data_IF_697748366623
#
_entry.id   IF_697748366623
#
_cell.length_a   1.000
_cell.length_b   1.000
_cell.length_c   1.000
_cell.angle_alpha   90.00
_cell.angle_beta   90.00
_cell.angle_gamma   90.00
#
_symmetry.space_group_name_H-M   'P 1'
#
loop_
_entity.id
_entity.type
_entity.pdbx_description
1 polymer ?
#
# COMPACT_ATOMS: atom_id res chain seq x y z
N UNK A 1 -3.30 -11.91 5.24
CA UNK A 1 -2.15 -11.88 4.74
C UNK A 1 -1.49 -12.38 6.06
N UNK A 2 -0.36 -12.99 5.94
CA UNK A 2 0.43 -12.84 7.08
C UNK A 2 1.33 -12.31 7.30
N UNK A 3 1.42 -11.42 8.63
CA UNK A 3 2.42 -10.41 8.56
C UNK A 3 3.61 -11.18 8.76
N UNK A 4 4.55 -10.10 7.83
CA UNK A 4 5.85 -10.52 7.51
C UNK A 4 6.28 -10.41 9.56
N UNK A 5 7.18 -11.35 9.69
CA UNK A 5 7.87 -11.15 11.25
C UNK A 5 9.08 -9.28 10.70
N UNK A 6 8.55 -9.00 11.69
CA UNK A 6 9.45 -8.03 12.08
C UNK A 6 11.15 -7.99 12.79
N UNK A 7 11.25 -9.11 13.21
CA UNK A 7 12.56 -9.22 13.34
C UNK A 7 13.51 -10.53 12.17
N UNK A 8 14.06 -10.19 11.88
CA UNK A 8 15.37 -10.57 10.66
C UNK A 8 15.97 -10.34 9.50
N UNK A 9 16.38 -11.07 8.34
CA UNK A 9 16.58 -10.43 7.38
C UNK A 9 15.73 -10.02 6.02
N UNK A 10 14.76 -10.52 6.65
CA UNK A 10 13.44 -9.78 5.44
C UNK A 10 12.40 -9.17 5.96
N UNK A 11 12.44 -8.10 4.90
CA UNK A 11 11.84 -6.45 5.26
C UNK A 11 10.34 -6.48 4.89
N UNK A 12 9.18 -7.34 4.58
CA UNK A 12 8.44 -7.73 3.82
C UNK A 12 7.44 -5.76 3.30
N UNK A 13 7.58 -5.45 2.27
CA UNK A 13 6.69 -4.14 1.76
C UNK A 13 5.44 -3.98 3.06
N UNK A 14 4.83 -5.33 2.90
CA UNK A 14 3.23 -5.00 3.45
C UNK A 14 3.78 -4.69 5.32
N UNK A 15 4.33 -4.97 5.58
CA UNK A 15 5.11 -4.82 7.15
C UNK A 15 5.14 -3.67 7.10
N UNK A 16 6.21 -3.06 6.27
CA UNK A 16 6.55 -1.30 6.31
C UNK A 16 4.94 -0.41 6.67
N UNK A 17 4.01 -0.97 5.70
CA UNK A 17 2.85 -0.37 5.35
C UNK A 17 2.15 0.31 6.56
N UNK A 18 1.96 -1.81 7.01
CA UNK A 18 1.09 -1.66 8.29
C UNK A 18 2.34 -0.63 9.09
N UNK A 19 3.50 -0.60 9.73
CA UNK A 19 4.23 0.27 10.70
C UNK A 19 3.70 1.41 10.21
N UNK A 20 3.62 2.06 9.09
CA UNK A 20 3.70 3.81 8.68
C UNK A 20 2.19 4.14 8.68
N UNK A 21 1.45 3.32 9.04
CA UNK A 21 -0.46 2.89 8.90
C UNK A 21 0.37 3.63 10.36
N UNK A 22 0.19 2.27 11.40
CA UNK A 22 0.12 2.68 12.74
C UNK A 22 0.55 3.75 13.44
N UNK A 23 1.86 4.33 13.42
CA UNK A 23 2.40 5.31 13.54
C UNK A 23 1.67 6.67 13.29
N UNK A 24 1.26 6.72 12.27
CA UNK A 24 0.67 7.90 11.41
C UNK A 24 -0.80 8.31 12.39
N UNK A 25 -1.57 6.81 12.26
CA UNK A 25 -2.24 7.28 13.34
C UNK A 25 -2.25 7.54 14.83
N UNK A 26 -1.01 6.78 15.48
CA UNK A 26 -0.72 7.50 16.40
C UNK A 26 -0.27 8.99 16.25
N UNK A 27 0.21 9.22 15.95
CA UNK A 27 0.36 10.83 15.71
C UNK A 27 -0.49 11.64 15.50
N UNK A 28 -1.41 11.63 14.49
CA UNK A 28 -2.94 12.39 14.11
C UNK A 28 -3.35 12.36 15.09
N UNK A 29 -3.81 11.47 15.85
CA UNK A 29 -4.88 11.50 17.48
C UNK A 29 -4.04 12.47 18.48
N UNK A 30 -2.61 12.66 18.26
CA UNK A 30 -2.36 13.45 19.32
C UNK A 30 -2.12 15.34 18.91
N UNK A 31 -3.12 16.23 19.34
CA UNK A 31 -3.25 17.67 18.94
C UNK A 31 -1.57 18.37 19.67
N UNK A 32 -0.91 17.37 20.75
CA UNK A 32 0.27 18.08 20.91
C UNK A 32 1.28 18.03 20.08
N UNK A 33 1.19 17.00 19.02
CA UNK A 33 2.20 17.00 18.21
C UNK A 33 2.05 18.21 16.58
N UNK A 34 2.74 18.87 16.94
CA UNK A 34 3.05 20.12 16.30
C UNK A 34 3.55 19.84 14.87
N UNK A 35 4.27 18.36 14.84
CA UNK A 35 4.90 18.02 13.40
C UNK A 35 5.52 16.69 13.76
N UNK A 36 5.95 16.08 12.70
CA UNK A 36 6.66 15.12 12.41
C UNK A 36 7.52 14.87 10.95
N UNK A 37 8.39 13.86 11.09
CA UNK A 37 9.25 13.87 9.87
C UNK A 37 9.43 12.27 9.34
N UNK A 38 9.47 11.57 8.18
CA UNK A 38 9.30 10.30 7.87
C UNK A 38 10.87 10.10 7.57
N UNK A 39 11.45 9.01 8.62
CA UNK A 39 12.49 8.58 8.04
C UNK A 39 12.27 7.05 7.43
N UNK A 40 12.67 7.05 5.92
CA UNK A 40 12.89 8.55 5.05
C UNK A 40 12.36 8.18 3.92
N UNK A 41 12.64 9.61 3.09
CA UNK A 41 12.12 9.12 1.42
C UNK A 41 12.84 7.93 0.88
N UNK A 42 14.24 8.01 0.65
CA UNK A 42 14.77 7.12 -0.62
C UNK A 42 15.05 5.92 0.73
N UNK A 43 15.37 4.88 0.36
CA UNK A 43 16.43 3.93 0.48
C UNK A 43 18.12 3.97 0.28
N UNK A 44 18.90 3.94 1.18
CA UNK A 44 20.12 4.40 1.26
C UNK A 44 21.14 3.61 1.53
N UNK A 45 22.41 3.95 1.15
CA UNK A 45 23.82 2.96 1.29
C UNK A 45 24.39 3.07 3.08
N UNK A 46 24.27 1.62 3.49
CA UNK A 46 24.98 1.63 4.88
C UNK A 46 25.21 0.35 5.44
N UNK A 47 27.18 0.74 4.96
CA UNK A 47 28.05 -0.34 4.75
C UNK A 47 27.80 -1.45 5.80
N UNK A 48 27.25 -1.17 7.24
CA UNK A 48 26.99 -1.96 8.19
C UNK A 48 25.74 -2.74 8.24
N UNK A 49 24.86 -2.39 7.35
CA UNK A 49 23.17 -2.60 7.70
C UNK A 49 23.54 -3.88 6.98
N UNK A 50 22.73 -5.09 7.06
CA UNK A 50 22.47 -6.22 6.00
C UNK A 50 20.99 -6.10 6.75
N UNK A 51 20.10 -5.62 5.84
CA UNK A 51 18.72 -5.43 5.95
C UNK A 51 18.03 -6.12 4.65
N UNK A 52 16.57 -6.86 5.15
CA UNK A 52 16.06 -7.60 4.05
C UNK A 52 17.20 -8.26 3.01
N UNK A 53 16.95 -8.49 1.79
CA UNK A 53 17.96 -9.35 0.93
C UNK A 53 19.60 -8.67 0.48
N UNK A 54 19.45 -7.20 0.75
CA UNK A 54 20.52 -6.28 0.07
C UNK A 54 21.39 -5.63 1.07
N UNK A 55 22.55 -6.63 1.25
CA UNK A 55 24.10 -6.31 1.80
C UNK A 55 24.06 -5.10 1.70
N UNK A 56 24.58 -3.61 2.51
CA UNK A 56 24.85 -2.31 2.64
C UNK A 56 24.07 -1.50 2.30
N UNK A 57 22.50 -1.80 2.26
CA UNK A 57 21.06 -0.63 2.07
C UNK A 57 20.55 -0.93 3.00
N UNK A 58 19.88 0.07 3.64
CA UNK A 58 19.32 0.57 4.90
C UNK A 58 17.86 0.37 3.90
N UNK A 59 16.69 -0.22 3.91
CA UNK A 59 15.99 -0.24 3.01
C UNK A 59 14.52 0.08 3.55
N UNK A 60 14.34 1.30 4.56
CA UNK A 60 13.36 1.69 5.43
C UNK A 60 13.02 3.20 4.62
N UNK A 61 13.41 3.56 3.62
CA UNK A 61 12.80 4.36 2.36
C UNK A 61 11.19 3.97 2.10
N UNK A 62 10.96 4.83 1.54
CA UNK A 62 9.40 4.60 1.50
C UNK A 62 9.63 4.84 -0.48
N UNK A 63 10.42 4.63 -1.20
CA UNK A 63 11.21 4.88 -2.47
C UNK A 63 12.27 4.33 -2.19
N UNK A 64 12.18 2.97 -3.36
CA UNK A 64 13.55 2.08 -3.73
C UNK A 64 14.96 3.04 -3.81
N UNK A 65 16.02 2.01 -3.38
CA UNK A 65 17.53 2.79 -3.60
C UNK A 65 17.69 3.44 -4.80
N UNK A 66 17.43 3.27 -5.93
CA UNK A 66 17.14 3.68 -6.97
C UNK A 66 15.98 4.50 -7.67
N UNK A 67 15.71 4.88 -7.05
CA UNK A 67 14.30 6.18 -6.86
C UNK A 67 13.04 5.49 -8.08
N UNK A 68 13.41 4.23 -8.78
CA UNK A 68 12.27 4.00 -9.63
C UNK A 68 11.32 3.42 -8.97
N UNK A 69 11.06 2.64 -7.43
CA UNK A 69 9.59 2.57 -7.14
C UNK A 69 9.34 3.09 -5.93
N UNK A 70 7.80 3.65 -6.05
CA UNK A 70 7.61 4.00 -4.48
C UNK A 70 6.42 3.35 -4.38
N UNK A 71 7.00 3.02 -3.42
CA UNK A 71 6.62 1.73 -2.12
C UNK A 71 5.08 1.97 -1.61
N UNK A 72 4.43 1.28 -0.99
CA UNK A 72 2.78 0.87 -0.57
C UNK A 72 2.82 2.25 0.10
N UNK A 73 3.62 2.28 0.98
CA UNK A 73 3.56 3.23 2.45
C UNK A 73 3.97 4.51 1.74
N UNK A 74 4.43 5.01 0.67
CA UNK A 74 4.76 6.18 -0.23
C UNK A 74 3.06 6.62 -0.77
N UNK A 75 2.07 5.76 -1.29
CA UNK A 75 0.67 6.13 -1.30
C UNK A 75 -0.31 6.35 -0.05
N UNK A 76 0.05 5.69 0.93
CA UNK A 76 -0.68 5.96 2.14
C UNK A 76 -0.62 7.62 2.79
N UNK A 77 0.92 8.00 2.70
CA UNK A 77 1.07 9.31 2.84
C UNK A 77 1.07 10.32 1.90
N UNK A 78 0.35 9.86 0.26
CA UNK A 78 -0.13 10.57 -0.69
C UNK A 78 -1.89 10.73 -0.62
N UNK A 79 -1.96 9.72 0.03
CA UNK A 79 -3.76 9.87 0.04
C UNK A 79 -3.89 11.25 1.51
N UNK A 80 -3.65 10.80 2.17
CA UNK A 80 -3.44 11.19 3.44
C UNK A 80 -3.38 12.82 3.50
N UNK A 81 -2.06 13.03 2.44
CA UNK A 81 -1.47 15.00 2.41
C UNK A 81 -1.89 15.50 1.28
N UNK A 82 -2.30 14.85 0.21
CA UNK A 82 -2.37 15.08 -1.13
C UNK A 82 -3.67 15.49 -1.32
N UNK A 83 -4.33 16.76 -1.11
CA UNK A 83 -5.50 16.81 -1.93
C UNK A 83 -5.71 17.26 -3.25
N UNK A 84 -5.05 17.80 -3.88
CA UNK A 84 -4.54 18.02 -5.08
C UNK A 84 -5.32 16.86 -6.23
N UNK A 85 -4.30 16.28 -6.48
CA UNK A 85 -4.10 15.32 -7.25
C UNK A 85 -4.79 14.10 -6.95
N UNK A 86 -5.91 13.72 -7.52
CA UNK A 86 -6.55 12.75 -7.30
C UNK A 86 -5.99 11.60 -8.17
N UNK A 87 -6.17 10.45 -6.55
CA UNK A 87 -5.18 9.35 -7.66
C UNK A 87 -6.67 7.33 -6.77
N UNK A 88 -6.13 6.36 -6.68
CA UNK A 88 -6.69 5.22 -6.31
C UNK A 88 -5.05 4.62 -6.69
N UNK A 89 -5.02 3.76 -5.72
CA UNK A 89 -3.96 2.59 -5.87
C UNK A 89 -3.87 1.61 -5.29
N UNK A 90 -3.68 0.52 -5.80
CA UNK A 90 -4.27 -0.66 -5.14
C UNK A 90 -2.59 -1.35 -4.67
N UNK A 91 -2.52 -1.53 -2.98
CA UNK A 91 -1.51 -2.04 -2.38
C UNK A 91 -1.26 -3.76 -2.72
N UNK A 92 0.11 -3.98 -2.46
CA UNK A 92 0.65 -5.29 -2.71
C UNK A 92 0.91 -5.77 -3.72
N UNK A 93 1.08 -4.46 -5.03
CA UNK A 93 1.31 -4.39 -6.40
C UNK A 93 2.70 -5.15 -6.59
N UNK A 94 3.88 -5.48 -5.81
CA UNK A 94 5.06 -5.66 -6.55
C UNK A 94 4.69 -7.77 -6.07
N UNK A 95 4.56 -8.08 -5.33
CA UNK A 95 4.10 -9.85 -4.60
C UNK A 95 2.98 -9.80 -5.04
N UNK A 96 2.87 -10.05 -6.73
CA UNK A 96 2.23 -10.57 -7.66
C UNK A 96 1.75 -12.22 -7.42
N UNK A 97 2.39 -13.05 -7.10
CA UNK A 97 2.91 -14.58 -7.01
C UNK A 97 1.83 -14.56 -5.95
N UNK A 98 0.72 -15.03 -5.75
CA UNK A 98 -0.32 -15.23 -4.57
C UNK A 98 -0.15 -16.97 -4.08
N UNK A 99 0.52 -17.07 -3.13
CA UNK A 99 0.35 -18.63 -2.50
C UNK A 99 -1.31 -18.61 -1.71
N UNK A 100 -2.17 -17.65 -1.75
CA UNK A 100 -3.45 -18.07 -1.32
C UNK A 100 -4.50 -17.87 -2.18
N UNK A 101 -5.82 -18.35 -2.65
CA UNK A 101 -6.57 -18.27 -3.23
C UNK A 101 -7.41 -17.11 -2.67
N UNK A 102 -7.49 -16.64 -1.00
CA UNK A 102 -8.32 -15.76 -0.07
C UNK A 102 -7.62 -14.64 0.41
N UNK A 103 -7.78 -13.40 -0.38
CA UNK A 103 -7.06 -12.34 0.45
C UNK A 103 -7.56 -11.22 0.82
N UNK A 104 -6.76 -10.65 1.40
CA UNK A 104 -7.16 -9.37 1.66
C UNK A 104 -6.80 -7.84 0.73
N UNK A 105 -7.98 -7.17 0.08
CA UNK A 105 -7.47 -5.71 -0.61
C UNK A 105 -7.29 -4.66 0.16
N UNK A 106 -6.28 -3.87 -0.05
CA UNK A 106 -6.29 -2.46 0.73
C UNK A 106 -5.62 -1.62 -0.42
N UNK A 107 -6.52 -0.26 -0.13
CA UNK A 107 -6.37 0.56 -1.59
C UNK A 107 -6.03 2.05 -0.92
N UNK A 108 -5.08 2.94 -1.16
CA UNK A 108 -5.20 3.96 -0.80
C UNK A 108 -5.94 5.03 -1.70
N UNK A 109 -6.50 5.62 -1.37
CA UNK A 109 -7.06 7.27 -2.30
C UNK A 109 -7.83 8.04 -1.51
N UNK A 110 -7.19 9.56 -1.86
CA UNK A 110 -7.82 10.78 -1.71
C UNK A 110 -9.28 10.92 -2.45
N UNK A 111 -9.75 9.93 -2.64
CA UNK A 111 -10.77 9.79 -3.53
C UNK A 111 -12.40 9.32 -2.20
N UNK A 112 -13.77 9.81 -2.50
CA UNK A 112 -14.07 9.70 -1.46
C UNK A 112 -15.35 8.55 -1.36
N UNK A 113 -15.08 8.14 -1.98
CA UNK A 113 -15.54 7.00 -2.71
C UNK A 113 -14.21 5.77 -4.13
N UNK A 114 -14.88 4.54 -3.76
CA UNK A 114 -13.53 3.74 -4.86
C UNK A 114 -14.45 2.26 -4.93
N UNK A 115 -14.54 2.09 -5.95
CA UNK A 115 -15.60 0.42 -6.64
C UNK A 115 -14.25 -0.35 -6.57
N UNK A 116 -14.24 -1.38 -6.36
CA UNK A 116 -12.93 -3.07 -6.40
C UNK A 116 -13.89 -3.93 -7.35
N UNK A 117 -13.10 -4.39 -8.50
CA UNK A 117 -13.63 -5.36 -8.84
C UNK A 117 -12.90 -6.09 -9.19
N UNK A 118 -13.03 -7.83 -9.13
CA UNK A 118 -12.33 -8.72 -9.84
C UNK A 118 -12.60 -9.54 -10.96
N UNK A 119 -11.53 -9.91 -11.63
CA UNK A 119 -12.04 -10.20 -12.91
C UNK A 119 -13.07 -9.65 -13.64
N UNK A 120 -13.79 -8.59 -13.78
CA UNK A 120 -14.64 -7.76 -13.98
C UNK A 120 -15.78 -7.73 -13.42
N UNK A 121 -15.96 -8.50 -12.12
CA UNK A 121 -16.96 -8.64 -11.57
C UNK A 121 -17.08 -7.63 -10.20
N UNK A 122 -17.83 -7.08 -9.82
CA UNK A 122 -17.69 -5.77 -8.85
C UNK A 122 -17.89 -6.52 -7.50
N UNK A 123 -16.92 -6.04 -6.58
CA UNK A 123 -17.34 -6.50 -5.42
C UNK A 123 -17.68 -5.19 -4.33
N UNK A 124 -18.18 -4.48 -4.64
CA UNK A 124 -18.96 -3.29 -4.40
C UNK A 124 -18.20 -1.60 -4.54
N UNK A 125 -18.64 -1.01 -3.43
CA UNK A 125 -18.20 0.28 -3.36
C UNK A 125 -17.96 0.73 -1.68
N UNK A 126 -16.74 1.41 -1.50
CA UNK A 126 -16.47 1.78 -0.15
C UNK A 126 -16.05 3.31 -0.01
N UNK A 127 -16.20 3.67 1.05
CA UNK A 127 -15.74 5.13 1.51
C UNK A 127 -14.07 4.70 2.65
N UNK A 128 -13.70 5.67 2.33
CA UNK A 128 -12.38 5.29 2.93
C UNK A 128 -12.29 5.35 4.76
N UNK A 129 -11.25 4.54 5.22
CA UNK A 129 -11.48 5.31 7.26
C UNK A 129 -11.07 6.73 7.09
N UNK A 130 -10.84 6.78 8.12
CA UNK A 130 -10.30 8.10 8.83
C UNK A 130 -9.14 9.22 8.37
N UNK A 131 -8.25 7.69 7.61
CA UNK A 131 -7.27 7.69 7.29
C UNK A 131 -6.57 7.23 5.50
N UNK A 132 -7.70 7.50 4.89
CA UNK A 132 -7.49 7.60 3.31
C UNK A 132 -7.63 5.78 2.86
N UNK A 133 -7.53 5.19 3.66
CA UNK A 133 -8.05 3.42 3.63
C UNK A 133 -8.71 2.82 3.30
N UNK A 134 -9.13 2.13 2.55
CA UNK A 134 -10.13 1.29 2.05
C UNK A 134 -9.85 -0.17 1.95
N UNK A 135 -10.92 -1.03 2.44
CA UNK A 135 -10.33 -2.51 2.24
C UNK A 135 -11.48 -3.83 2.05
N UNK A 136 -11.28 -4.49 1.35
CA UNK A 136 -12.44 -5.08 1.34
C UNK A 136 -11.24 -7.02 1.78
N UNK A 137 -11.87 -6.98 2.66
CA UNK A 137 -11.60 -8.69 3.58
C UNK A 137 -11.99 -10.28 2.52
N UNK A 138 -11.21 -10.84 2.77
CA UNK A 138 -11.49 -12.49 2.48
C UNK A 138 -12.11 -12.35 1.31
N UNK A 139 -11.65 -11.58 -0.03
CA UNK A 139 -11.99 -11.44 -1.36
C UNK A 139 -11.04 -12.56 -1.92
N UNK A 140 -12.01 -13.83 -2.58
CA UNK A 140 -11.92 -14.91 -2.99
C UNK A 140 -11.17 -14.52 -4.45
N UNK A 141 -9.91 -15.37 -4.90
CA UNK A 141 -9.32 -15.27 -6.17
C UNK A 141 -9.16 -16.44 -7.17
N UNK A 142 -9.48 -16.59 -8.36
CA UNK A 142 -9.57 -18.21 -8.84
C UNK A 142 -8.07 -18.50 -9.13
N UNK A 143 -7.49 -19.96 -9.92
CA UNK A 143 -6.31 -19.92 -9.50
C UNK A 143 -6.12 -19.66 -11.07
N UNK A 144 -4.52 -19.26 -11.11
CA UNK A 144 -3.71 -18.55 -12.00
C UNK A 144 -3.91 -16.92 -11.90
N UNK A 145 -4.22 -16.39 -13.35
CA UNK A 145 -4.27 -14.71 -13.44
C UNK A 145 -5.91 -14.07 -12.85
N UNK A 146 -5.50 -13.45 -11.95
CA UNK A 146 -6.73 -12.21 -11.90
C UNK A 146 -6.35 -11.17 -12.04
N UNK A 147 -7.14 -10.18 -12.36
CA UNK A 147 -7.57 -8.81 -12.52
C UNK A 147 -7.78 -8.33 -11.47
N UNK A 148 -7.25 -7.36 -10.19
CA UNK A 148 -7.89 -6.89 -9.20
C UNK A 148 -7.75 -5.25 -10.56
N UNK A 149 -8.86 -4.30 -10.53
CA UNK A 149 -8.99 -2.92 -10.87
C UNK A 149 -10.22 -2.15 -9.62
N UNK A 150 -9.33 -1.16 -9.38
CA UNK A 150 -10.30 -0.08 -8.32
C UNK A 150 -10.51 0.97 -9.10
N UNK A 151 -11.57 1.75 -9.01
CA UNK A 151 -12.58 3.09 -9.50
C UNK A 151 -12.99 3.66 -8.42
N UNK A 152 -12.43 5.08 -9.07
CA UNK A 152 -13.16 5.98 -7.87
C UNK A 152 -14.33 6.42 -8.79
N UNK A 153 -15.41 6.49 -8.22
CA UNK A 153 -16.74 6.95 -8.63
C UNK A 153 -17.13 8.61 -8.72
N UNK A 154 -16.28 8.57 -8.54
CA UNK A 154 -16.67 10.52 -9.01
C UNK A 154 -16.63 10.69 -10.77
N UNK A 155 -17.77 11.37 -11.20
CA UNK A 155 -17.78 11.73 -12.67
C UNK A 155 -16.61 12.67 -13.29
N UNK A 156 -16.30 13.80 -12.37
CA UNK A 156 -15.57 14.73 -12.60
C UNK A 156 -13.91 13.81 -12.21
N UNK A 157 -12.92 14.24 -13.20
CA UNK A 157 -11.44 13.40 -13.22
C UNK A 157 -11.72 12.03 -12.73
N UNK A 158 -11.95 11.03 -13.47
CA UNK A 158 -12.51 9.83 -12.65
C UNK A 158 -11.01 9.27 -12.82
N UNK A 159 -10.59 8.56 -11.83
CA UNK A 159 -9.11 7.79 -12.03
C UNK A 159 -9.49 6.34 -11.52
N UNK A 160 -8.35 5.96 -12.14
CA UNK A 160 -7.83 4.18 -11.58
C UNK A 160 -6.81 3.38 -11.77
N UNK A 161 -6.87 2.51 -11.12
CA UNK A 161 -5.67 1.63 -10.77
C UNK A 161 -6.07 0.21 -11.19
N UNK A 162 -4.94 -0.46 -11.66
CA UNK A 162 -5.06 -1.80 -12.05
C UNK A 162 -3.67 -2.49 -11.99
N UNK A 163 -4.09 -4.29 -11.30
CA UNK A 163 -2.99 -5.02 -11.06
C UNK A 163 -3.20 -6.12 -11.75
N UNK A 164 -2.19 -7.21 -11.31
CA UNK A 164 -2.42 -8.42 -11.98
C UNK A 164 -1.85 -9.78 -10.72
N UNK A 165 -2.54 -10.42 -10.30
CA UNK A 165 -2.08 -11.47 -9.19
C UNK A 165 -2.05 -13.08 -10.19
N UNK A 166 -1.31 -13.43 -9.91
CA UNK A 166 -1.48 -14.86 -9.99
C UNK A 166 -1.46 -16.11 -9.00
N UNK A 167 -3.07 -16.64 -8.92
CA UNK A 167 -2.48 -17.54 -7.88
C UNK A 167 -1.76 -18.94 -8.47
N UNK A 168 -1.47 -19.34 -7.60
CA UNK A 168 -0.49 -20.78 -7.33
C UNK A 168 -0.48 -21.69 -6.90
#
# INVERSE_FOLDING_TARGET
MKRGIASGWWHPENYQTYYHIGNWKALAERPFVWGSFIWNLFDFGAAHRVEGDRPGINDKGLVTFDRKVKKDAFYFYKANWNTEEPFVYITNRRHRDRSLAVTDIMIFSNQPEVELFVNGKSLGRQKPDEYATFEWKGVALQDGENTIEARSTQKKNPVNDKVVWTVK
#
